data_IF_341772720629
#
_entry.id   IF_341772720629
#
_cell.length_a   1.000
_cell.length_b   1.000
_cell.length_c   1.000
_cell.angle_alpha   90.00
_cell.angle_beta   90.00
_cell.angle_gamma   90.00
#
_symmetry.space_group_name_H-M   'P 1'
#
loop_
_entity.id
_entity.type
_entity.pdbx_description
1 polymer ?
#
# COMPACT_ATOMS: atom_id res chain seq x y z
N UNK A 1 -9.82 38.66 -3.73
CA UNK A 1 -8.99 37.67 -2.61
C UNK A 1 -8.00 36.65 -3.43
N UNK A 2 -6.95 35.79 -3.36
CA UNK A 2 -6.35 34.97 -3.59
C UNK A 2 -6.96 33.88 -2.32
N UNK A 3 -7.06 32.78 -2.75
CA UNK A 3 -7.40 31.92 -1.86
C UNK A 3 -5.69 31.26 -1.51
N UNK A 4 -6.23 30.65 -0.33
CA UNK A 4 -4.71 30.00 0.62
C UNK A 4 -4.75 27.85 0.18
N UNK A 5 -3.55 28.08 0.11
CA UNK A 5 -3.39 26.58 -0.01
C UNK A 5 -4.23 25.81 0.47
N UNK A 6 -3.82 25.82 1.92
CA UNK A 6 -4.99 25.39 2.78
C UNK A 6 -6.33 25.30 2.75
N UNK A 7 -6.97 26.11 2.09
CA UNK A 7 -8.25 26.00 2.31
C UNK A 7 -8.87 25.55 1.43
N UNK A 8 -8.29 24.64 0.18
CA UNK A 8 -8.85 23.82 -0.82
C UNK A 8 -8.02 22.44 -0.55
N UNK A 9 -6.53 22.47 -0.42
CA UNK A 9 -5.60 21.17 -0.24
C UNK A 9 -6.36 20.58 0.73
N UNK A 10 -7.22 18.92 0.35
CA UNK A 10 -7.14 17.74 1.05
C UNK A 10 -6.50 17.07 0.75
N UNK A 11 -4.95 17.40 1.45
CA UNK A 11 -3.93 16.45 1.80
C UNK A 11 -4.26 14.90 2.54
N UNK A 12 -5.04 14.07 1.49
CA UNK A 12 -4.57 12.73 2.45
C UNK A 12 -3.04 12.40 2.11
N UNK A 13 -2.68 12.93 3.27
CA UNK A 13 -0.87 12.75 3.92
C UNK A 13 -0.89 10.99 3.84
N UNK A 14 -0.12 10.70 2.94
CA UNK A 14 -0.02 8.91 3.04
C UNK A 14 1.42 8.81 4.12
N UNK A 15 0.34 9.11 5.36
CA UNK A 15 1.41 9.18 6.33
C UNK A 15 1.47 7.66 7.05
N UNK A 16 2.51 7.57 7.75
CA UNK A 16 2.86 6.12 8.49
C UNK A 16 4.46 5.65 7.91
N UNK A 17 5.03 5.05 9.14
CA UNK A 17 6.03 4.75 9.55
C UNK A 17 6.62 3.88 8.32
N UNK A 18 7.22 3.67 7.27
CA UNK A 18 7.41 2.70 6.22
C UNK A 18 8.23 1.47 7.09
N UNK A 19 7.34 0.75 6.95
CA UNK A 19 7.79 -0.87 6.72
C UNK A 19 8.58 -1.95 5.60
N UNK A 20 9.68 -2.46 5.82
CA UNK A 20 9.62 -3.18 4.95
C UNK A 20 8.48 -4.56 4.68
N UNK A 21 8.41 -4.86 3.74
CA UNK A 21 6.97 -5.71 3.65
C UNK A 21 7.84 -7.07 4.04
N UNK A 22 9.08 -7.42 4.67
CA UNK A 22 9.36 -8.93 5.15
C UNK A 22 9.00 -8.56 6.43
N UNK A 23 8.90 -7.54 6.57
CA UNK A 23 8.53 -7.38 8.58
C UNK A 23 7.38 -7.45 8.71
N UNK A 24 6.52 -7.52 7.44
CA UNK A 24 4.97 -7.02 8.01
C UNK A 24 4.85 -8.98 7.50
N UNK A 25 5.42 -9.79 6.74
CA UNK A 25 5.10 -11.09 6.34
C UNK A 25 4.07 -12.40 7.50
N UNK A 26 3.34 -12.72 6.96
CA UNK A 26 2.96 -13.50 8.22
C UNK A 26 2.06 -13.18 9.73
N UNK A 27 2.29 -11.75 9.08
CA UNK A 27 1.16 -11.05 10.10
C UNK A 27 -0.44 -10.31 9.49
N UNK A 28 -1.16 -10.39 10.64
CA UNK A 28 -2.53 -9.39 9.85
C UNK A 28 -2.17 -8.28 10.30
N UNK A 29 -2.49 -8.04 8.53
CA UNK A 29 -3.02 -6.21 8.77
C UNK A 29 -3.99 -5.73 8.33
N UNK A 30 -4.77 -4.39 8.51
CA UNK A 30 -5.83 -3.72 7.98
C UNK A 30 -5.33 -3.25 7.19
N UNK A 31 -5.48 -3.74 5.54
CA UNK A 31 -5.14 -2.77 4.74
C UNK A 31 -6.40 -1.75 4.26
N UNK A 32 -5.82 -0.65 4.01
CA UNK A 32 -6.75 0.65 4.26
C UNK A 32 -6.72 1.58 3.15
N UNK A 33 -5.47 0.98 2.16
CA UNK A 33 -5.89 1.67 0.87
C UNK A 33 -4.19 1.39 -0.06
N UNK A 34 -4.24 1.98 -1.33
CA UNK A 34 -3.15 1.80 -2.24
C UNK A 34 -2.59 2.84 -2.76
N UNK A 35 -1.57 2.65 -3.66
CA UNK A 35 -1.14 3.49 -4.48
C UNK A 35 -0.22 2.44 -5.34
N UNK A 36 -0.40 3.00 -7.02
CA UNK A 36 0.36 2.22 -8.02
C UNK A 36 0.57 3.38 -8.56
N UNK A 37 2.19 3.37 -9.11
CA UNK A 37 2.90 4.24 -9.55
C UNK A 37 4.28 3.81 -10.33
N UNK A 38 4.67 4.47 -11.40
CA UNK A 38 5.46 4.04 -12.57
C UNK A 38 7.09 4.41 -11.54
N UNK A 39 7.93 3.22 -11.64
CA UNK A 39 9.01 3.15 -10.98
C UNK A 39 10.14 3.72 -11.81
N UNK A 40 11.12 5.18 -10.86
CA UNK A 40 11.92 5.65 -11.36
C UNK A 40 13.19 4.80 -11.78
N UNK A 41 13.62 3.58 -10.87
CA UNK A 41 14.57 2.53 -10.64
C UNK A 41 14.59 1.89 -11.89
N UNK A 42 13.43 1.31 -12.65
CA UNK A 42 13.17 1.15 -13.68
C UNK A 42 12.33 1.16 -14.84
N UNK A 43 12.61 1.41 -16.20
CA UNK A 43 11.90 2.10 -17.08
C UNK A 43 10.83 0.95 -17.29
N UNK A 44 9.42 1.10 -17.45
CA UNK A 44 8.59 -0.08 -17.80
C UNK A 44 8.04 -0.88 -16.96
N UNK A 45 8.31 -0.35 -15.16
CA UNK A 45 7.72 -1.05 -14.16
C UNK A 45 7.46 -0.39 -13.18
N UNK A 46 6.17 -0.53 -12.53
CA UNK A 46 5.25 -0.31 -11.51
C UNK A 46 5.58 -0.76 -10.30
N UNK A 47 5.31 -0.09 -9.45
CA UNK A 47 5.58 -0.22 -7.56
C UNK A 47 4.23 0.04 -6.82
N UNK A 48 3.91 -0.86 -5.80
CA UNK A 48 2.87 -0.84 -5.30
C UNK A 48 3.18 0.14 -3.85
N UNK A 49 2.71 1.13 -3.19
CA UNK A 49 2.94 1.55 -2.14
C UNK A 49 1.21 0.79 -1.15
N UNK A 50 2.02 -0.09 -0.11
CA UNK A 50 0.11 -0.51 0.28
C UNK A 50 0.24 0.67 1.85
N UNK A 51 -1.02 1.05 1.90
CA UNK A 51 -1.39 1.58 3.35
C UNK A 51 -2.18 0.57 4.25
N UNK A 52 -1.60 0.47 5.56
CA UNK A 52 -2.29 -0.58 6.48
C UNK A 52 -2.04 0.35 8.13
N UNK A 53 -2.65 -0.61 8.64
CA UNK A 53 -2.51 -0.39 10.04
C UNK A 53 -2.13 -1.95 10.83
N UNK A 54 -1.00 -1.75 11.59
CA UNK A 54 -0.76 -2.63 12.53
C UNK A 54 -0.49 -2.29 13.76
N UNK A 55 -1.38 -3.39 14.49
CA UNK A 55 -1.19 -2.92 16.05
C UNK A 55 -2.05 -1.32 16.31
N UNK A 56 -2.47 -1.43 15.33
CA UNK A 56 -3.56 0.20 15.17
C UNK A 56 -3.10 1.33 14.84
N UNK A 57 -1.69 1.66 14.82
CA UNK A 57 -0.83 2.47 14.00
C UNK A 57 -0.67 2.45 12.40
N UNK A 58 -0.82 3.59 11.88
CA UNK A 58 -0.65 3.79 10.29
C UNK A 58 0.65 3.17 10.05
N UNK A 59 0.76 2.46 8.77
CA UNK A 59 2.44 2.12 7.69
C UNK A 59 2.07 2.42 6.82
N UNK A 60 2.69 2.11 6.10
CA UNK A 60 3.22 1.70 4.78
C UNK A 60 4.60 0.95 4.14
N UNK A 61 3.87 0.28 3.37
CA UNK A 61 5.42 -1.01 3.06
C UNK A 61 5.23 -0.55 0.96
N UNK A 62 6.32 -0.42 0.59
CA UNK A 62 6.82 -0.73 -0.85
C UNK A 62 6.75 -1.59 -1.12
N UNK A 63 6.03 -1.98 -3.14
CA UNK A 63 6.84 -3.82 -2.97
C UNK A 63 6.39 -3.30 -4.76
N UNK A 64 7.36 -4.44 -5.62
CA UNK A 64 7.28 -4.19 -6.79
C UNK A 64 6.08 -6.11 -7.12
N UNK A 65 5.59 -6.04 -6.80
CA UNK A 65 5.01 -7.37 -6.56
C UNK A 65 3.87 -7.17 -7.47
N UNK A 66 3.78 -7.63 -8.47
CA UNK A 66 2.55 -7.80 -9.68
C UNK A 66 1.32 -8.03 -9.47
N UNK A 67 1.25 -9.57 -8.41
CA UNK A 67 0.23 -10.45 -7.48
C UNK A 67 -0.18 -9.75 -6.82
N UNK A 68 0.20 -9.00 -5.76
CA UNK A 68 -0.02 -8.09 -5.24
C UNK A 68 -0.66 -6.91 -5.47
N UNK A 69 -0.35 -6.02 -6.56
CA UNK A 69 -1.43 -5.27 -7.19
C UNK A 69 -2.35 -5.52 -8.04
N UNK A 70 -1.91 -6.57 -8.78
CA UNK A 70 -3.47 -7.47 -9.44
C UNK A 70 -4.90 -7.82 -8.27
N UNK A 71 -4.36 -8.08 -7.15
CA UNK A 71 -5.40 -8.77 -6.35
C UNK A 71 -5.75 -7.12 -5.87
N UNK A 72 -5.01 -6.16 -5.48
CA UNK A 72 -5.45 -5.06 -4.62
C UNK A 72 -6.63 -3.95 -5.73
N UNK A 73 -5.92 -4.13 -7.14
CA UNK A 73 -7.23 -3.81 -8.56
C UNK A 73 -7.85 -4.91 -8.38
N UNK A 74 -8.28 -5.70 -8.43
CA UNK A 74 -9.61 -6.84 -8.28
C UNK A 74 -9.89 -6.65 -7.22
N UNK A 75 -9.81 -5.90 -5.83
CA UNK A 75 -10.59 -6.13 -5.19
C UNK A 75 -10.61 -5.02 -4.16
N UNK A 76 -10.78 -3.85 -4.78
CA UNK A 76 -10.49 -2.89 -4.69
C UNK A 76 -11.65 -1.69 -3.98
N UNK A 77 -12.81 -2.55 -4.38
CA UNK A 77 -14.40 -2.77 -3.67
C UNK A 77 -14.64 -2.67 -2.46
N UNK A 78 -13.41 -3.84 -1.65
CA UNK A 78 -13.53 -4.11 -0.91
C UNK A 78 -13.20 -3.25 0.64
N UNK A 79 -11.95 -2.09 0.37
CA UNK A 79 -11.19 -1.59 0.78
C UNK A 79 -11.88 -1.10 2.27
N UNK A 80 -11.76 -0.91 3.51
CA UNK A 80 -10.84 -1.25 3.85
C UNK A 80 -10.97 -2.67 4.44
N UNK A 81 -10.17 -3.94 4.25
CA UNK A 81 -9.80 -5.67 4.65
C UNK A 81 -8.43 -5.99 5.73
N UNK A 82 -9.13 -6.93 6.67
CA UNK A 82 -7.61 -7.42 6.72
C UNK A 82 -7.62 -8.33 6.00
N UNK A 83 -5.82 -8.85 5.98
CA UNK A 83 -5.26 -9.64 5.30
C UNK A 83 -3.58 -9.82 5.70
N UNK A 84 -3.59 -11.19 5.76
CA UNK A 84 -2.22 -11.76 5.61
C UNK A 84 -1.23 -11.42 4.20
N UNK A 85 -0.47 -10.78 4.39
CA UNK A 85 0.64 -11.08 3.29
C UNK A 85 1.57 -12.07 3.63
N UNK A 86 1.84 -13.16 2.20
CA UNK A 86 2.54 -14.35 2.81
C UNK A 86 3.05 -14.63 1.41
N UNK A 87 4.39 -15.59 1.97
CA UNK A 87 5.30 -15.14 0.87
C UNK A 87 5.48 -16.92 -0.03
N UNK A 88 5.00 -17.41 -0.57
CA UNK A 88 4.87 -18.23 -0.87
C UNK A 88 5.98 -18.66 -2.57
N UNK A 89 7.11 -19.45 -1.89
CA UNK A 89 8.51 -19.42 -2.91
C UNK A 89 8.72 -17.85 -3.17
N UNK A 90 8.80 -17.79 -4.72
CA UNK A 90 9.14 -16.83 -4.66
C UNK A 90 8.25 -15.03 -5.21
N UNK A 91 6.92 -15.61 -4.87
CA UNK A 91 5.95 -14.51 -5.05
C UNK A 91 4.90 -14.33 -3.74
N UNK A 92 4.96 -13.00 -3.67
CA UNK A 92 3.96 -12.58 -2.47
C UNK A 92 2.37 -12.40 -2.77
N UNK A 93 1.81 -13.22 -1.49
CA UNK A 93 0.15 -12.78 -2.16
C UNK A 93 -0.77 -12.21 -0.52
N UNK A 94 -1.68 -11.59 -1.15
CA UNK A 94 -2.91 -11.44 -0.06
C UNK A 94 -3.79 -12.81 0.19
N UNK A 95 -3.68 -13.24 1.38
CA UNK A 95 -4.69 -14.52 2.12
C UNK A 95 -5.64 -14.03 3.41
#
# INVERSE_FOLDING_TARGET
MPERFSDFANEEAFEGEKLRLDDILNKEILVTGYKIKDSHQKKNTQYLTIHFKLDGVQHIAFTGSMVLMDQLRKYESHLPFLAVIKKINKHYTFS
#
